data_IF_461569706464
#
_entry.id   IF_461569706464
#
_cell.length_a   1.000
_cell.length_b   1.000
_cell.length_c   1.000
_cell.angle_alpha   90.00
_cell.angle_beta   90.00
_cell.angle_gamma   90.00
#
_symmetry.space_group_name_H-M   'P 1'
#
loop_
_entity.id
_entity.type
_entity.pdbx_description
1 polymer ?
#
# COMPACT_ATOMS: atom_id res chain seq x y z
N UNK A 1 -1.72 3.27 -20.96
CA UNK A 1 -2.87 3.10 -20.32
C UNK A 1 -4.20 3.43 -20.45
N UNK A 2 -4.21 4.78 -20.88
CA UNK A 2 -5.87 4.93 -20.72
C UNK A 2 -7.05 4.14 -21.98
N UNK A 3 -6.44 3.50 -22.53
CA UNK A 3 -7.16 2.86 -23.73
C UNK A 3 -7.68 1.34 -23.46
N UNK A 4 -7.69 1.10 -21.87
CA UNK A 4 -7.89 -0.24 -20.76
C UNK A 4 -9.03 0.27 -20.58
N UNK A 5 -9.07 1.23 -19.82
CA UNK A 5 -10.07 2.13 -18.59
C UNK A 5 -11.04 2.80 -19.64
N UNK A 6 -11.21 3.28 -20.73
CA UNK A 6 -11.59 4.45 -21.34
C UNK A 6 -12.83 2.96 -22.05
N UNK A 7 -11.67 1.49 -22.82
CA UNK A 7 -12.89 0.62 -23.14
C UNK A 7 -13.51 -0.36 -22.45
N UNK A 8 -13.47 -0.07 -20.89
CA UNK A 8 -14.18 -1.17 -20.40
C UNK A 8 -15.14 0.13 -19.45
N UNK A 9 -15.16 1.35 -19.86
CA UNK A 9 -16.07 1.99 -19.06
C UNK A 9 -17.00 2.13 -20.05
N UNK A 10 -16.97 2.55 -21.97
CA UNK A 10 -17.93 2.29 -22.77
C UNK A 10 -18.31 0.70 -23.23
N UNK A 11 -17.78 -0.40 -22.96
CA UNK A 11 -18.01 -1.77 -22.86
C UNK A 11 -18.69 -2.37 -22.46
N UNK A 12 -18.74 -1.78 -20.57
CA UNK A 12 -19.12 -2.50 -19.62
C UNK A 12 -20.72 -3.26 -19.41
N UNK A 13 -21.19 -2.72 -20.07
CA UNK A 13 -22.58 -3.61 -20.31
C UNK A 13 -22.40 -4.74 -21.20
N UNK A 14 -21.81 -4.46 -22.05
CA UNK A 14 -21.65 -5.61 -23.56
C UNK A 14 -20.55 -6.44 -22.41
N UNK A 15 -19.65 -6.42 -21.83
CA UNK A 15 -18.53 -7.23 -21.29
C UNK A 15 -19.35 -7.92 -20.11
N UNK A 16 -20.33 -7.18 -19.69
CA UNK A 16 -20.87 -8.23 -18.13
C UNK A 16 -21.97 -9.16 -18.95
N UNK A 17 -22.22 -9.01 -20.60
CA UNK A 17 -23.02 -10.13 -20.88
C UNK A 17 -22.53 -11.61 -21.23
N UNK A 18 -20.92 -11.41 -21.18
CA UNK A 18 -19.74 -12.57 -21.41
C UNK A 18 -18.98 -12.71 -19.54
N UNK A 19 -19.95 -12.39 -18.90
CA UNK A 19 -19.46 -12.77 -17.14
C UNK A 19 -18.33 -11.93 -17.09
N UNK A 20 -17.96 -10.86 -17.58
CA UNK A 20 -16.64 -9.51 -17.37
C UNK A 20 -16.79 -8.65 -16.73
N UNK A 21 -17.30 -8.79 -15.15
CA UNK A 21 -17.60 -7.63 -14.50
C UNK A 21 -16.54 -6.86 -13.81
N UNK A 22 -15.18 -7.24 -13.52
CA UNK A 22 -14.17 -6.47 -13.00
C UNK A 22 -14.23 -5.47 -14.26
N UNK A 23 -13.96 -4.17 -13.67
CA UNK A 23 -13.22 -3.06 -14.12
C UNK A 23 -11.86 -2.95 -14.24
N UNK A 24 -10.86 -2.18 -14.55
CA UNK A 24 -9.75 -1.54 -14.42
C UNK A 24 -10.09 -1.27 -12.84
N UNK A 25 -8.13 -1.37 -12.40
CA UNK A 25 -7.99 -1.15 -10.69
C UNK A 25 -8.04 0.05 -10.50
N UNK A 26 -9.76 0.48 -9.93
CA UNK A 26 -9.91 1.75 -9.38
C UNK A 26 -9.46 1.58 -7.77
N UNK A 27 -8.94 2.63 -7.52
CA UNK A 27 -7.88 2.83 -6.40
C UNK A 27 -9.18 3.32 -5.33
N UNK A 28 -9.91 3.96 -5.33
CA UNK A 28 -10.71 4.67 -4.27
C UNK A 28 -11.93 4.00 -3.87
N UNK A 29 -12.19 2.47 -4.29
CA UNK A 29 -13.13 1.74 -3.95
C UNK A 29 -12.40 1.33 -2.21
N UNK A 30 -12.77 0.48 -1.48
CA UNK A 30 -12.77 0.40 -0.22
C UNK A 30 -12.03 -1.26 -0.56
N UNK A 31 -12.14 -2.25 -1.48
CA UNK A 31 -11.45 -3.46 -1.67
C UNK A 31 -9.93 -3.26 -2.61
N UNK A 32 -9.63 -2.26 -2.69
CA UNK A 32 -8.70 -1.85 -3.91
C UNK A 32 -7.79 -0.51 -2.98
N UNK A 33 -8.30 0.33 -2.19
CA UNK A 33 -7.77 1.32 -1.31
C UNK A 33 -6.55 0.64 -0.71
N UNK A 34 -6.75 -0.48 0.35
CA UNK A 34 -5.72 -1.42 0.73
C UNK A 34 -4.58 -2.01 -0.36
N UNK A 35 -5.34 -3.01 -1.07
CA UNK A 35 -4.53 -2.64 -2.39
C UNK A 35 -3.40 -2.31 -2.83
N UNK A 36 -3.67 -1.16 -2.80
CA UNK A 36 -3.10 0.27 -3.63
C UNK A 36 -1.79 0.01 -2.44
N UNK A 37 -2.05 0.73 -1.19
CA UNK A 37 -1.59 0.92 -0.27
C UNK A 37 -0.30 -0.18 0.24
N UNK A 38 -0.31 -1.54 -0.36
CA UNK A 38 0.28 -2.38 0.19
C UNK A 38 1.07 -2.93 -0.96
N UNK A 39 0.19 -2.73 -2.63
CA UNK A 39 1.32 -3.26 -3.64
C UNK A 39 2.18 -2.11 -3.70
N UNK A 40 1.98 -0.72 -3.15
CA UNK A 40 2.93 0.37 -3.17
C UNK A 40 4.13 -0.11 -2.31
N UNK A 41 3.82 -0.55 -1.03
CA UNK A 41 4.41 -1.25 0.23
C UNK A 41 5.37 -2.33 -0.48
N UNK A 42 5.09 -3.77 -1.04
CA UNK A 42 5.55 -4.30 -1.04
C UNK A 42 6.72 -4.08 -2.45
N UNK A 43 6.32 -3.02 -3.03
CA UNK A 43 7.71 -1.92 -4.12
C UNK A 43 9.01 -2.19 -3.71
N UNK A 44 8.56 -1.44 -2.40
CA UNK A 44 9.78 -0.62 -1.24
C UNK A 44 10.47 -1.96 -0.68
N UNK A 45 9.88 -3.05 0.10
CA UNK A 45 9.82 -3.79 0.96
C UNK A 45 10.72 -5.38 -0.06
N UNK A 46 9.95 -5.26 -1.40
CA UNK A 46 11.17 -6.02 -2.03
C UNK A 46 12.33 -5.40 -3.35
N UNK A 47 12.57 -4.12 -2.92
CA UNK A 47 13.76 -3.77 -3.73
C UNK A 47 12.76 -3.66 -5.36
N UNK A 48 11.80 -3.25 -5.11
CA UNK A 48 11.34 -3.13 -6.72
C UNK A 48 10.99 -1.96 -7.08
N UNK A 49 11.13 -0.88 -6.46
CA UNK A 49 10.92 0.28 -6.79
C UNK A 49 10.81 1.19 -8.27
N UNK A 50 11.66 0.00 -9.14
CA UNK A 50 11.56 0.24 -10.73
C UNK A 50 9.85 -0.14 -11.14
N UNK A 51 9.07 -0.93 -10.32
CA UNK A 51 7.54 -0.84 -10.39
C UNK A 51 6.51 0.39 -10.25
N UNK A 52 6.84 1.04 -9.53
CA UNK A 52 6.40 2.21 -9.01
C UNK A 52 5.96 3.06 -10.41
N UNK A 53 6.60 3.71 -10.87
CA UNK A 53 6.20 3.90 -12.19
C UNK A 53 5.41 3.80 -13.01
N UNK A 54 5.27 2.83 -13.09
CA UNK A 54 3.86 2.22 -13.51
C UNK A 54 2.66 1.95 -12.70
N UNK A 55 3.29 1.54 -11.54
CA UNK A 55 1.81 1.59 -10.25
C UNK A 55 1.05 2.61 -10.44
N UNK A 56 2.14 3.68 -10.47
CA UNK A 56 1.56 5.10 -10.37
C UNK A 56 0.64 5.62 -11.79
N UNK A 57 1.51 5.17 -12.91
CA UNK A 57 0.51 4.79 -13.80
C UNK A 57 -0.68 4.97 -14.00
N UNK A 58 -0.78 3.29 -13.74
CA UNK A 58 -2.22 2.91 -13.48
C UNK A 58 -3.36 3.44 -12.69
N UNK A 59 -2.88 3.54 -11.54
CA UNK A 59 -3.67 4.30 -10.30
C UNK A 59 -4.34 5.42 -11.09
N UNK A 60 -3.56 6.23 -11.22
CA UNK A 60 -3.88 7.90 -12.56
C UNK A 60 -5.01 7.26 -13.62
N UNK A 61 -4.77 6.43 -14.22
CA UNK A 61 -4.97 6.10 -15.64
C UNK A 61 -6.65 5.57 -14.98
N UNK A 62 -7.01 5.03 -14.24
CA UNK A 62 -7.91 4.10 -13.58
C UNK A 62 -8.76 4.71 -12.35
N UNK A 63 -8.33 6.36 -12.01
CA UNK A 63 -8.93 7.21 -11.35
C UNK A 63 -10.80 7.30 -11.98
N UNK A 64 -12.01 6.97 -11.03
CA UNK A 64 -12.95 7.41 -11.49
C UNK A 64 -13.37 9.05 -11.56
N UNK A 65 -13.87 9.76 -12.54
CA UNK A 65 -14.23 10.97 -12.78
C UNK A 65 -13.19 12.00 -12.15
N UNK A 66 -11.64 11.61 -12.50
CA UNK A 66 -10.82 12.30 -12.37
C UNK A 66 -10.37 12.29 -11.06
N UNK A 67 -10.72 11.78 -10.05
CA UNK A 67 -10.46 11.48 -8.57
C UNK A 67 -9.20 11.92 -8.47
N UNK A 68 -8.61 12.29 -7.87
CA UNK A 68 -7.11 12.40 -7.66
C UNK A 68 -7.00 11.43 -6.62
N UNK A 69 -5.23 10.70 -6.09
CA UNK A 69 -5.32 10.08 -5.31
C UNK A 69 -5.20 10.85 -3.65
N UNK A 70 -5.71 9.81 -2.72
CA UNK A 70 -5.34 10.63 -1.51
C UNK A 70 -3.95 11.17 -0.89
N UNK A 71 -4.08 11.84 0.31
CA UNK A 71 -2.80 12.52 0.91
C UNK A 71 -2.06 10.81 0.90
N UNK A 72 -2.35 9.86 1.68
CA UNK A 72 -1.79 8.90 1.92
C UNK A 72 -0.91 8.06 0.38
N UNK A 73 -1.69 7.62 0.04
CA UNK A 73 -1.10 7.15 -1.48
C UNK A 73 -0.23 8.36 -2.02
N UNK A 74 -0.46 9.62 -2.20
CA UNK A 74 0.45 10.64 -2.59
C UNK A 74 1.67 10.71 -1.47
N UNK A 75 1.82 10.51 -0.43
CA UNK A 75 2.79 10.61 0.66
C UNK A 75 3.49 8.89 0.35
N UNK A 76 3.21 7.88 0.21
CA UNK A 76 4.04 6.90 -0.22
C UNK A 76 4.82 6.78 -1.66
N UNK A 77 3.97 7.62 -2.69
CA UNK A 77 4.71 8.19 -3.88
C UNK A 77 5.69 9.07 -3.76
N UNK A 78 5.79 9.85 -2.77
CA UNK A 78 6.59 10.88 -2.02
C UNK A 78 8.24 10.18 -1.96
N UNK A 79 8.01 9.27 -1.66
CA UNK A 79 9.27 8.44 -1.12
C UNK A 79 10.21 8.74 -2.16
N UNK A 80 9.52 8.13 -3.11
CA UNK A 80 10.54 7.91 -4.61
C UNK A 80 10.13 9.12 -5.57
N UNK A 81 9.20 9.74 -5.62
CA UNK A 81 9.00 10.84 -6.33
C UNK A 81 8.87 11.96 -6.01
N UNK A 82 9.69 12.72 -5.83
CA UNK A 82 9.85 13.88 -4.88
C UNK A 82 8.82 15.08 -5.69
N UNK A 83 7.69 16.12 -4.50
CA UNK A 83 7.11 16.99 -5.38
C UNK A 83 5.96 16.26 -5.88
N UNK A 84 5.45 15.46 -4.80
CA UNK A 84 3.32 14.99 -4.95
C UNK A 84 2.63 15.82 -5.25
N UNK A 85 1.42 16.03 -5.43
CA UNK A 85 0.34 16.86 -4.51
C UNK A 85 0.26 16.44 -2.77
N UNK A 86 -0.33 17.27 -2.42
CA UNK A 86 -0.85 17.25 -1.13
C UNK A 86 -2.31 17.53 -1.36
N UNK A 87 -3.35 16.44 -1.45
CA UNK A 87 -4.76 16.53 -1.31
C UNK A 87 -5.90 16.97 -0.19
N UNK A 88 -4.81 16.86 0.66
CA UNK A 88 -5.51 17.45 2.00
C UNK A 88 -6.37 16.52 2.91
N UNK A 89 -6.81 15.52 1.68
CA UNK A 89 -7.65 14.01 2.58
C UNK A 89 -6.88 13.08 2.60
N UNK A 90 -7.49 11.97 3.64
CA UNK A 90 -7.50 10.38 3.41
C UNK A 90 -9.04 10.04 3.51
N UNK A 91 -8.89 9.18 2.31
CA UNK A 91 -10.37 8.24 1.76
C UNK A 91 -11.04 7.51 2.65
N UNK A 92 -10.01 6.86 3.51
CA UNK A 92 -10.74 5.55 4.41
C UNK A 92 -10.92 5.75 5.80
N UNK A 93 -11.00 7.23 5.90
CA UNK A 93 -11.73 7.22 7.74
C UNK A 93 -10.22 7.32 8.80
N UNK A 94 -10.70 7.45 9.91
CA UNK A 94 -10.34 7.75 11.10
C UNK A 94 -9.01 6.66 11.21
N UNK A 95 -9.48 5.18 10.97
CA UNK A 95 -8.33 4.62 10.91
C UNK A 95 -7.02 4.17 9.84
N UNK A 96 -7.58 4.67 9.26
CA UNK A 96 -6.50 4.87 7.48
C UNK A 96 -5.88 5.99 8.03
N UNK A 97 -6.20 7.43 8.08
CA UNK A 97 -5.53 8.37 8.84
C UNK A 97 -4.04 8.23 9.37
N UNK A 98 -4.11 6.95 10.51
CA UNK A 98 -3.13 6.92 11.11
C UNK A 98 -1.39 6.58 9.92
N UNK A 99 -1.59 5.92 8.99
CA UNK A 99 -0.95 5.61 8.41
C UNK A 99 0.05 7.03 7.54
N UNK A 100 -1.39 7.84 7.13
CA UNK A 100 -0.60 9.30 6.75
C UNK A 100 -0.17 10.06 8.20
N UNK A 101 -0.62 10.33 9.02
CA UNK A 101 -0.32 10.61 10.23
C UNK A 101 1.55 9.87 10.82
N UNK A 102 1.71 8.57 10.27
CA UNK A 102 3.18 7.75 10.71
C UNK A 102 3.86 8.48 9.41
N UNK A 103 3.69 8.57 8.34
CA UNK A 103 4.38 9.01 7.47
C UNK A 103 4.75 10.76 7.54
N UNK A 104 4.02 11.59 7.91
CA UNK A 104 4.05 12.96 8.12
C UNK A 104 4.56 13.54 9.82
N UNK A 105 4.99 12.05 9.98
CA UNK A 105 5.08 12.28 12.17
C UNK A 105 6.77 13.33 11.74
N UNK A 106 6.56 14.00 12.72
CA UNK A 106 7.77 15.06 12.84
C UNK A 106 8.87 14.65 13.18
N UNK A 107 8.55 13.42 14.05
CA UNK A 107 9.76 12.50 15.00
C UNK A 107 9.17 11.06 15.04
N UNK A 108 10.60 9.98 15.18
CA UNK A 108 10.51 8.72 14.82
C UNK A 108 9.39 8.38 15.74
N UNK A 109 9.47 8.94 17.12
CA UNK A 109 8.54 8.59 18.39
C UNK A 109 7.37 8.41 17.54
N UNK A 110 6.47 9.98 17.32
CA UNK A 110 5.46 10.34 16.84
C UNK A 110 4.84 9.31 15.28
N UNK A 111 5.76 9.01 15.00
CA UNK A 111 6.06 7.65 13.70
C UNK A 111 5.35 6.41 14.39
N UNK A 112 6.07 5.94 15.21
CA UNK A 112 6.21 4.99 15.88
C UNK A 112 4.88 4.78 16.90
N UNK A 113 4.11 5.97 17.51
CA UNK A 113 2.83 6.05 18.02
C UNK A 113 2.38 5.35 16.98
N UNK A 114 2.11 6.58 15.77
CA UNK A 114 0.32 6.13 14.95
C UNK A 114 0.83 5.07 14.67
N UNK A 115 1.72 4.46 14.06
CA UNK A 115 2.04 3.23 13.57
C UNK A 115 1.49 1.98 14.60
N UNK A 116 1.92 1.82 16.30
CA UNK A 116 1.11 1.33 17.28
C UNK A 116 -0.08 1.13 17.12
N UNK A 117 -0.78 2.66 16.90
CA UNK A 117 -1.83 2.94 17.08
C UNK A 117 -2.84 2.04 16.20
N UNK A 118 -2.47 1.79 14.81
CA UNK A 118 -3.15 1.59 13.62
C UNK A 118 -2.81 -0.25 14.17
N UNK A 119 -1.27 -0.80 13.99
CA UNK A 119 -1.37 -2.20 14.27
C UNK A 119 -2.27 -2.71 15.51
N UNK A 120 -2.51 -2.23 16.45
CA UNK A 120 -3.37 -2.43 17.81
C UNK A 120 -4.44 -3.02 17.09
N UNK A 121 -5.39 -2.32 16.42
CA UNK A 121 -6.84 -2.68 15.93
C UNK A 121 -7.11 -3.04 14.53
N UNK A 122 -5.51 -3.01 13.46
CA UNK A 122 -5.90 -3.18 12.54
C UNK A 122 -6.66 -4.18 11.77
N UNK A 123 -6.34 -5.53 12.30
CA UNK A 123 -7.59 -6.74 11.89
C UNK A 123 -8.93 -6.31 12.19
N UNK A 124 -9.39 -5.03 12.92
CA UNK A 124 -10.42 -5.19 13.23
C UNK A 124 -11.44 -4.38 12.21
N UNK A 125 -10.55 -2.96 12.32
CA UNK A 125 -10.52 -2.29 11.30
C UNK A 125 -10.74 -2.15 9.70
N UNK A 126 -9.74 -2.84 9.26
CA UNK A 126 -9.11 -3.51 8.02
C UNK A 126 -10.01 -4.52 7.34
N UNK A 127 -10.89 -5.12 7.92
CA UNK A 127 -11.65 -6.45 7.35
C UNK A 127 -12.98 -5.92 7.79
N UNK A 128 -13.61 -4.80 8.72
CA UNK A 128 -14.73 -4.39 8.48
C UNK A 128 -14.57 -3.29 7.27
N UNK A 129 -13.70 -2.83 6.31
CA UNK A 129 -13.87 -2.27 5.53
C UNK A 129 -14.20 -3.48 4.20
N UNK A 130 -14.19 -4.64 3.87
CA UNK A 130 -14.96 -5.44 3.10
C UNK A 130 -15.41 -6.79 3.84
N UNK A 131 -16.16 -7.03 3.57
CA UNK A 131 -16.80 -8.76 4.22
C UNK A 131 -15.76 -9.96 3.05
N UNK A 132 -15.31 -9.62 2.15
CA UNK A 132 -14.37 -10.48 1.50
C UNK A 132 -12.86 -11.08 2.29
N UNK A 133 -12.48 -9.96 3.33
CA UNK A 133 -11.45 -10.07 3.75
C UNK A 133 -11.91 -10.81 4.92
N UNK A 134 -12.74 -10.86 5.31
CA UNK A 134 -12.88 -11.45 6.60
C UNK A 134 -13.27 -12.76 7.12
N UNK A 135 -12.43 -13.49 7.82
CA UNK A 135 -11.97 -14.91 8.28
C UNK A 135 -11.67 -15.64 6.76
N UNK A 136 -11.58 -14.92 5.97
CA UNK A 136 -10.76 -15.65 4.74
C UNK A 136 -10.46 -17.16 4.89
N UNK A 137 -9.29 -17.65 5.55
CA UNK A 137 -8.43 -18.15 6.03
C UNK A 137 -9.23 -19.33 6.58
N UNK A 138 -10.42 -19.22 6.85
CA UNK A 138 -11.68 -19.96 6.96
C UNK A 138 -12.66 -20.69 5.87
N UNK A 139 -12.81 -19.80 4.62
CA UNK A 139 -13.14 -20.07 3.77
C UNK A 139 -12.43 -21.25 2.61
N UNK A 140 -12.53 -22.38 2.24
CA UNK A 140 -12.31 -23.49 1.08
C UNK A 140 -12.20 -23.01 -0.48
N UNK A 141 -13.39 -21.83 -0.84
CA UNK A 141 -14.32 -21.66 -1.41
C UNK A 141 -13.59 -19.97 -2.10
N UNK A 142 -13.35 -19.14 -1.18
CA UNK A 142 -12.54 -17.51 -1.74
C UNK A 142 -11.06 -18.66 -2.58
N UNK A 143 -10.73 -17.88 -3.64
CA UNK A 143 -9.78 -17.84 -4.60
C UNK A 143 -7.97 -17.87 -3.71
N UNK A 144 -8.16 -18.66 -2.71
CA UNK A 144 -6.80 -18.61 -1.89
C UNK A 144 -6.53 -17.24 -0.82
N UNK A 145 -6.25 -17.68 0.47
CA UNK A 145 -5.70 -16.87 1.40
C UNK A 145 -4.46 -16.26 1.44
N UNK A 146 -4.65 -15.31 1.10
CA UNK A 146 -3.03 -14.10 0.79
C UNK A 146 -2.44 -13.55 1.77
N UNK A 147 -2.70 -14.33 3.31
CA UNK A 147 -2.40 -13.83 4.33
C UNK A 147 -3.38 -12.54 5.27
N UNK A 148 -2.92 -12.09 6.37
CA UNK A 148 -3.62 -10.88 6.81
C UNK A 148 -1.68 -10.03 7.12
N UNK A 149 -1.65 -9.09 6.18
CA UNK A 149 -0.29 -8.22 6.28
C UNK A 149 -0.59 -6.81 6.28
N UNK A 150 0.30 -6.14 7.14
CA UNK A 150 0.39 -4.53 7.32
C UNK A 150 1.85 -4.24 6.54
N UNK A 151 1.05 -4.17 5.59
CA UNK A 151 2.66 -4.14 4.34
C UNK A 151 2.74 -2.18 4.21
N UNK A 152 1.88 -1.59 4.19
CA UNK A 152 2.19 -0.22 4.53
C UNK A 152 2.50 0.41 5.93
N UNK A 153 2.35 -0.63 7.28
CA UNK A 153 3.21 -0.28 8.24
C UNK A 153 4.60 -0.58 8.08
N UNK A 154 5.07 -2.14 8.15
CA UNK A 154 6.58 -2.40 7.20
C UNK A 154 7.36 -1.66 6.56
N UNK A 155 6.60 -0.87 5.11
CA UNK A 155 7.04 -0.17 4.57
C UNK A 155 7.84 1.16 5.19
N UNK A 156 7.12 1.97 5.69
CA UNK A 156 7.62 3.02 6.66
C UNK A 156 8.52 2.81 7.84
N UNK A 157 8.18 1.91 8.27
CA UNK A 157 9.10 1.19 9.49
C UNK A 157 10.64 0.71 8.83
N UNK A 158 10.78 0.69 7.51
CA UNK A 158 12.16 0.89 6.75
C UNK A 158 12.23 1.64 6.02
N UNK A 159 11.31 2.39 5.67
CA UNK A 159 11.66 3.89 4.58
C UNK A 159 12.19 4.82 5.79
N UNK A 160 11.77 4.80 6.25
CA UNK A 160 12.32 6.20 7.89
C UNK A 160 13.14 5.10 8.87
N UNK A 161 13.40 3.87 8.60
CA UNK A 161 14.31 3.36 9.28
C UNK A 161 14.27 3.43 11.00
N UNK A 162 13.16 2.95 11.04
CA UNK A 162 12.58 3.12 12.97
C UNK A 162 13.01 1.72 13.14
N UNK A 163 13.30 2.38 14.55
CA UNK A 163 12.98 0.72 15.19
C UNK A 163 11.84 0.63 15.45
N UNK A 164 11.45 -0.80 15.30
CA UNK A 164 10.35 -1.43 15.25
C UNK A 164 10.12 -2.67 15.66
N UNK A 165 10.90 -2.75 17.39
CA UNK A 165 10.99 -3.71 18.29
C UNK A 165 9.45 -3.68 18.54
N UNK A 166 8.75 -2.76 18.79
CA UNK A 166 7.50 -2.98 19.58
C UNK A 166 6.16 -2.96 18.06
N UNK A 167 6.96 -2.38 17.15
CA UNK A 167 5.76 -3.33 15.89
C UNK A 167 5.74 -4.75 15.51
N UNK A 168 7.10 -5.33 15.71
CA UNK A 168 7.10 -6.90 15.91
C UNK A 168 6.23 -7.49 16.62
N UNK A 169 5.59 -6.94 17.43
CA UNK A 169 5.04 -7.64 18.42
C UNK A 169 3.20 -8.34 18.16
N UNK A 170 3.11 -7.29 16.86
CA UNK A 170 1.68 -7.36 15.78
C UNK A 170 1.67 -8.47 15.30
N UNK A 171 1.05 -9.51 15.33
CA UNK A 171 1.01 -10.79 14.44
C UNK A 171 0.37 -10.66 12.69
N UNK A 172 0.15 -9.18 12.54
CA UNK A 172 -0.25 -8.37 10.96
C UNK A 172 1.73 -7.78 10.67
N UNK A 173 2.30 -7.56 11.47
CA UNK A 173 3.39 -6.67 10.94
C UNK A 173 4.34 -7.45 10.11
N UNK A 174 4.77 -7.39 9.33
CA UNK A 174 5.68 -9.02 8.31
C UNK A 174 7.04 -8.33 8.59
N UNK A 175 7.45 -8.60 10.21
CA UNK A 175 8.94 -8.29 10.33
C UNK A 175 10.13 -9.13 9.38
N UNK A 176 9.80 -10.07 9.07
CA UNK A 176 11.06 -10.60 8.17
C UNK A 176 11.14 -10.75 6.94
N UNK A 177 10.22 -9.61 6.53
CA UNK A 177 10.54 -8.79 4.96
C UNK A 177 11.14 -7.16 5.23
N UNK A 178 11.11 -6.54 6.06
CA UNK A 178 11.70 -5.72 6.42
C UNK A 178 12.80 -5.86 7.08
N UNK A 179 13.33 -6.81 7.77
CA UNK A 179 15.05 -7.67 7.85
C UNK A 179 15.57 -7.77 6.80
N UNK A 180 14.84 -8.66 5.80
CA UNK A 180 15.44 -8.81 4.53
C UNK A 180 15.50 -7.67 3.63
N UNK A 181 14.85 -6.55 3.66
CA UNK A 181 14.67 -5.38 2.87
C UNK A 181 15.87 -4.55 3.62
N UNK A 182 15.94 -4.23 4.94
CA UNK A 182 17.46 -3.69 5.12
C UNK A 182 18.68 -4.46 4.88
N UNK A 183 18.40 -5.60 4.96
CA UNK A 183 20.02 -6.61 4.63
C UNK A 183 20.66 -6.29 2.92
N UNK A 184 19.08 -6.12 2.14
CA UNK A 184 19.54 -5.95 0.52
C UNK A 184 20.05 -3.99 0.22
N UNK A 185 19.41 -3.43 1.54
CA UNK A 185 19.95 -2.31 1.12
C UNK A 185 21.36 -2.08 1.76
N UNK A 186 21.16 -2.92 2.60
CA UNK A 186 22.98 -3.15 2.99
C UNK A 186 23.85 -3.76 2.27
N UNK A 187 23.65 -4.39 1.16
CA UNK A 187 24.18 -5.02 0.04
C UNK A 187 24.64 -4.02 -0.66
N UNK A 188 23.51 -3.89 -1.21
CA UNK A 188 23.36 -2.64 -2.48
C UNK A 188 24.51 -1.65 -2.26
N UNK A 189 24.50 -1.02 -1.11
CA UNK A 189 25.32 0.35 -0.52
C UNK A 189 26.75 -0.03 -0.24
N UNK A 190 27.07 -1.52 -0.03
CA UNK A 190 28.46 -2.06 -0.01
C UNK A 190 29.18 -2.22 -1.43
N UNK A 191 28.32 -2.80 -2.06
CA UNK A 191 28.85 -2.65 -3.80
C UNK A 191 28.98 -1.28 -4.38
N UNK A 192 28.40 -0.19 -4.24
CA UNK A 192 28.35 0.90 -4.60
C UNK A 192 29.91 1.73 -3.89
N UNK A 193 30.26 1.08 -2.52
CA UNK A 193 31.17 1.74 -2.10
C UNK A 193 32.53 1.05 -2.99
N UNK A 194 32.72 -0.41 -3.28
CA UNK A 194 33.48 -0.97 -3.79
C UNK A 194 34.17 -0.90 -4.77
N UNK A 195 33.16 -0.31 -5.64
CA UNK A 195 33.79 0.36 -7.37
C UNK A 195 34.01 1.34 -7.20
N UNK A 196 34.34 2.30 -6.35
CA UNK A 196 35.09 3.69 -6.17
C UNK A 196 36.66 3.38 -5.58
N UNK A 197 36.73 2.29 -5.87
CA UNK A 197 38.86 1.99 -4.90
C UNK A 197 38.96 1.33 -6.56
#
# INVERSE_FOLDING_TARGET
METSTQFWKEHKKELAKHSYYSGPFEWDNSDNYMKVLGLISVCYLLQREDLLPRLLEVILANAEDGLEPDSTIEDFFYYRFKDRPDTGYVQMGDHAILISDAIRGETKEKQLESLSAYLKDWYREMIGMSDLEYQSHLDPEQNGYCGYWAFEAAAIAYLDDLDDTELRQSPYYPKDMVDWAREQKRKRGGEAKGKVD
#
